data_IF_180778198873
#
_entry.id   IF_180778198873
#
_cell.length_a   1.000
_cell.length_b   1.000
_cell.length_c   1.000
_cell.angle_alpha   90.00
_cell.angle_beta   90.00
_cell.angle_gamma   90.00
#
_symmetry.space_group_name_H-M   'P 1'
#
loop_
_entity.id
_entity.type
_entity.pdbx_description
1 polymer ?
#
# COMPACT_ATOMS: atom_id res chain seq x y z
N UNK A 1 -2.70 9.55 -15.47
CA UNK A 1 -2.18 8.91 -13.96
C UNK A 1 -3.62 8.64 -13.79
N UNK A 2 -3.54 7.42 -12.81
CA UNK A 2 -4.78 6.98 -12.67
C UNK A 2 -5.03 8.02 -10.96
N UNK A 3 -6.23 8.14 -10.58
CA UNK A 3 -7.14 8.84 -9.67
C UNK A 3 -6.65 8.19 -8.37
N UNK A 4 -5.96 8.37 -7.52
CA UNK A 4 -6.05 8.00 -6.13
C UNK A 4 -7.28 8.30 -5.22
N UNK A 5 -7.62 7.12 -5.62
CA UNK A 5 -9.25 7.05 -4.86
C UNK A 5 -9.17 7.47 -3.17
N UNK A 6 -8.24 6.50 -2.45
CA UNK A 6 -8.21 6.71 -1.17
C UNK A 6 -7.97 7.79 -0.74
N UNK A 7 -6.59 8.78 -1.43
CA UNK A 7 -6.54 9.97 -1.03
C UNK A 7 -7.47 11.06 -1.54
N UNK A 8 -8.59 10.94 -2.13
CA UNK A 8 -9.70 11.74 -2.85
C UNK A 8 -11.27 11.21 -1.21
N UNK A 9 -11.10 9.98 -1.17
CA UNK A 9 -11.66 9.93 0.25
C UNK A 9 -11.51 10.45 1.31
N UNK A 10 -10.13 10.25 1.52
CA UNK A 10 -9.64 11.28 2.63
C UNK A 10 -9.74 12.78 3.15
N UNK A 11 -9.37 13.25 1.78
CA UNK A 11 -9.61 14.73 1.31
C UNK A 11 -11.18 15.11 2.07
N UNK A 12 -11.57 14.15 1.83
CA UNK A 12 -13.64 14.76 1.21
C UNK A 12 -14.08 14.27 2.83
N UNK A 13 -13.21 14.03 3.86
CA UNK A 13 -13.40 13.75 5.26
C UNK A 13 -14.12 12.04 5.44
N UNK A 14 -14.31 11.39 4.09
CA UNK A 14 -15.17 9.75 3.69
C UNK A 14 -14.42 8.74 4.70
N UNK A 15 -15.21 7.78 5.00
CA UNK A 15 -14.53 6.44 5.85
C UNK A 15 -14.04 5.69 4.81
N UNK A 16 -13.10 4.94 4.98
CA UNK A 16 -12.10 3.86 4.20
C UNK A 16 -12.79 2.90 4.70
N UNK A 17 -12.40 1.71 3.62
CA UNK A 17 -12.14 0.14 4.42
C UNK A 17 -10.96 -0.45 3.66
N UNK A 18 -10.30 -0.77 4.52
CA UNK A 18 -9.36 -1.79 4.27
C UNK A 18 -8.98 -3.32 4.80
N UNK A 19 -8.03 -4.19 4.54
CA UNK A 19 -7.82 -5.40 5.15
C UNK A 19 -6.31 -5.47 4.99
N UNK A 20 -5.40 -6.20 5.75
CA UNK A 20 -4.03 -6.61 6.20
C UNK A 20 -3.57 -8.19 5.05
N UNK A 21 -3.19 -7.87 4.21
CA UNK A 21 -2.55 -9.08 3.69
C UNK A 21 -0.77 -9.44 3.57
N UNK A 22 -0.15 -10.51 4.04
CA UNK A 22 0.92 -10.86 4.57
C UNK A 22 1.05 -11.88 3.05
N UNK A 23 0.36 -12.41 2.44
CA UNK A 23 0.92 -13.02 1.07
C UNK A 23 0.78 -12.09 0.09
N UNK A 24 2.09 -12.83 -1.14
CA UNK A 24 2.41 -12.17 -2.10
C UNK A 24 1.27 -12.58 -2.97
N UNK A 25 0.11 -13.36 -3.21
CA UNK A 25 -0.26 -14.69 -4.20
C UNK A 25 -1.41 -13.51 -4.92
N UNK A 26 -1.38 -13.21 -5.94
CA UNK A 26 -2.60 -12.09 -6.30
C UNK A 26 -4.20 -12.91 -6.24
N UNK A 27 -4.17 -14.05 -6.45
CA UNK A 27 -5.74 -14.75 -6.05
C UNK A 27 -6.22 -14.09 -4.40
N UNK A 28 -5.29 -13.90 -3.44
CA UNK A 28 -5.81 -13.32 -2.24
C UNK A 28 -6.26 -11.84 -2.41
N UNK A 29 -5.79 -11.04 -3.28
CA UNK A 29 -6.24 -9.66 -3.62
C UNK A 29 -7.44 -9.97 -4.58
N UNK A 30 -7.71 -11.11 -5.33
CA UNK A 30 -8.73 -10.91 -6.38
C UNK A 30 -10.08 -11.49 -5.35
N UNK A 31 -9.12 -12.39 -4.58
CA UNK A 31 -10.75 -13.33 -3.67
C UNK A 31 -11.15 -11.91 -2.56
N UNK A 32 -10.26 -10.83 -2.30
CA UNK A 32 -10.96 -9.40 -1.67
C UNK A 32 -11.47 -8.42 -2.24
N UNK A 33 -10.92 -8.33 -3.65
CA UNK A 33 -11.30 -7.75 -4.69
C UNK A 33 -12.90 -7.47 -5.25
N UNK A 34 -12.90 -9.33 -5.65
CA UNK A 34 -14.57 -10.21 -5.44
C UNK A 34 -15.41 -9.54 -4.78
N UNK A 35 -15.21 -9.48 -3.52
CA UNK A 35 -16.11 -8.44 -2.80
C UNK A 35 -16.78 -7.25 -2.44
N UNK A 36 -15.91 -6.59 -3.40
CA UNK A 36 -16.85 -5.16 -4.11
C UNK A 36 -16.77 -3.82 -2.70
N UNK A 37 -16.09 -4.60 -1.40
CA UNK A 37 -16.68 -3.79 -0.12
C UNK A 37 -15.30 -3.58 0.63
N UNK A 38 -14.04 -3.39 -0.28
CA UNK A 38 -12.30 -2.77 0.00
C UNK A 38 -12.43 -1.28 -0.79
N UNK A 39 -12.08 -0.75 -0.10
CA UNK A 39 -11.42 0.47 -0.64
C UNK A 39 -9.78 0.53 -1.11
N UNK A 40 -9.21 -0.66 -0.73
CA UNK A 40 -7.97 -0.65 -0.83
C UNK A 40 -7.29 -2.03 -0.21
N UNK A 41 -6.54 -2.58 -0.28
CA UNK A 41 -5.75 -3.62 -0.21
C UNK A 41 -4.30 -3.02 0.97
N UNK A 42 -3.41 -3.34 2.00
CA UNK A 42 -2.25 -3.18 2.77
C UNK A 42 -1.94 -4.35 2.66
N UNK A 43 -0.45 -4.41 2.22
CA UNK A 43 0.49 -5.53 2.18
C UNK A 43 1.20 -5.00 3.27
N UNK A 44 1.74 -5.58 4.25
CA UNK A 44 2.53 -5.52 5.46
C UNK A 44 3.67 -6.21 4.90
N UNK A 45 4.91 -5.16 4.31
CA UNK A 45 6.19 -5.71 3.93
C UNK A 45 6.99 -5.38 5.37
N UNK A 46 6.62 -5.45 6.18
CA UNK A 46 7.26 -5.47 7.18
C UNK A 46 7.63 -6.64 7.96
N UNK A 47 6.83 -7.57 7.99
CA UNK A 47 6.35 -8.92 8.34
C UNK A 47 6.68 -9.78 7.01
N UNK A 48 5.98 -9.52 5.87
CA UNK A 48 5.85 -10.74 4.73
C UNK A 48 7.07 -10.74 4.06
N UNK A 49 7.13 -12.10 4.20
CA UNK A 49 8.30 -12.53 2.74
C UNK A 49 7.58 -12.10 1.35
N UNK A 50 8.50 -11.32 0.32
CA UNK A 50 8.29 -11.26 -0.81
C UNK A 50 9.60 -10.81 -1.54
N UNK A 51 9.43 -11.19 -3.04
CA UNK A 51 10.22 -10.82 -3.99
C UNK A 51 9.36 -9.19 -4.73
N UNK A 52 10.33 -8.33 -5.15
CA UNK A 52 9.83 -6.94 -5.99
C UNK A 52 8.90 -7.32 -7.44
N UNK A 53 8.92 -8.54 -7.90
CA UNK A 53 8.31 -8.79 -9.07
C UNK A 53 6.58 -8.72 -7.89
N UNK A 54 6.49 -9.98 -7.27
CA UNK A 54 5.34 -9.47 -6.25
C UNK A 54 4.75 -8.50 -6.00
N UNK A 55 5.52 -7.33 -5.83
CA UNK A 55 4.62 -6.45 -5.50
C UNK A 55 4.37 -5.62 -6.79
N UNK A 56 4.84 -5.66 -8.27
CA UNK A 56 4.13 -5.80 -9.42
C UNK A 56 2.90 -6.18 -9.52
N UNK A 57 2.62 -7.38 -8.80
CA UNK A 57 1.50 -8.04 -9.47
C UNK A 57 0.75 -8.11 -8.77
N UNK A 58 0.80 -7.72 -7.25
CA UNK A 58 -0.07 -6.83 -6.40
C UNK A 58 -0.59 -6.05 -6.63
N UNK A 59 -0.29 -4.66 -7.03
CA UNK A 59 -0.72 -3.76 -7.46
C UNK A 59 -1.59 -3.40 -9.07
N UNK A 60 -1.05 -4.16 -9.60
CA UNK A 60 -1.67 -4.91 -10.76
C UNK A 60 -3.49 -5.05 -10.94
N UNK A 61 -2.95 -6.90 -9.32
CA UNK A 61 -4.26 -7.51 -9.24
C UNK A 61 -5.05 -6.43 -8.49
N UNK A 62 -4.60 -5.45 -7.62
CA UNK A 62 -5.89 -4.48 -6.56
C UNK A 62 -6.42 -3.47 -8.00
N UNK A 63 -5.41 -3.17 -8.61
CA UNK A 63 -5.94 -1.85 -9.80
C UNK A 63 -7.44 -2.76 -10.64
N UNK A 64 -6.82 -4.16 -11.36
CA UNK A 64 -8.44 -4.83 -11.82
C UNK A 64 -9.49 -4.73 -10.63
N UNK A 65 -9.55 -4.76 -10.03
CA UNK A 65 -10.40 -4.69 -8.98
C UNK A 65 -10.80 -3.50 -8.50
N UNK A 66 -10.36 -2.20 -9.23
CA UNK A 66 -10.91 -0.84 -8.53
C UNK A 66 -10.39 -0.79 -6.96
N UNK A 67 -9.67 -1.50 -6.83
CA UNK A 67 -8.89 -0.68 -5.34
C UNK A 67 -8.06 -0.36 -5.11
N UNK A 68 -7.49 0.41 -4.25
CA UNK A 68 -5.99 1.34 -4.20
C UNK A 68 -5.31 0.08 -3.75
N UNK A 69 -3.50 0.05 -3.37
CA UNK A 69 -2.62 -0.55 -2.76
C UNK A 69 -1.87 0.27 -2.01
N UNK A 70 -1.55 0.03 -0.56
CA UNK A 70 -0.92 0.15 0.16
C UNK A 70 0.49 -0.62 0.70
N UNK A 71 1.27 -0.08 0.63
CA UNK A 71 2.89 -0.70 1.04
C UNK A 71 2.97 -0.37 2.64
N UNK A 72 2.85 -1.36 3.45
CA UNK A 72 3.42 -0.90 4.99
C UNK A 72 4.75 -0.84 5.29
N UNK A 73 5.78 -0.48 5.39
CA UNK A 73 7.08 -0.46 5.15
C UNK A 73 7.95 -0.45 6.70
N UNK A 74 8.79 -1.40 6.60
CA UNK A 74 9.64 -1.64 7.49
C UNK A 74 10.67 -0.53 8.50
N UNK A 75 10.71 0.27 9.13
CA UNK A 75 11.55 1.81 9.71
C UNK A 75 13.39 1.56 9.44
N UNK A 76 13.34 0.43 9.23
CA UNK A 76 15.30 -0.39 9.09
C UNK A 76 15.34 -0.21 7.48
N UNK A 77 14.53 -0.21 6.64
CA UNK A 77 14.32 -0.29 5.01
C UNK A 77 13.27 0.55 4.60
N UNK A 78 12.72 1.63 5.09
CA UNK A 78 11.74 3.04 4.85
C UNK A 78 11.87 2.95 3.61
N UNK A 79 13.18 3.83 3.14
CA UNK A 79 13.19 4.13 2.09
C UNK A 79 13.60 3.57 0.83
N UNK A 80 14.52 2.61 1.30
CA UNK A 80 14.48 1.71 -0.43
C UNK A 80 13.15 0.89 -0.84
N UNK A 81 11.75 0.32 0.45
CA UNK A 81 10.76 0.02 0.11
C UNK A 81 9.79 0.89 -0.10
N UNK A 82 10.06 2.12 0.24
CA UNK A 82 8.66 3.01 0.04
C UNK A 82 9.17 3.40 -1.65
N UNK A 83 10.21 3.50 -1.96
CA UNK A 83 11.00 3.60 -3.23
C UNK A 83 10.30 2.88 -3.99
N UNK A 84 10.42 1.43 -3.96
CA UNK A 84 10.63 0.02 -4.78
C UNK A 84 8.92 0.19 -4.56
N UNK A 85 7.98 0.36 -3.95
CA UNK A 85 6.67 0.16 -3.54
C UNK A 85 6.30 1.18 -4.54
N UNK A 86 6.18 2.62 -4.77
CA UNK A 86 5.63 3.39 -5.56
C UNK A 86 6.15 2.90 -7.04
N UNK A 87 7.10 2.97 -7.18
CA UNK A 87 7.95 1.89 -8.18
C UNK A 87 7.10 1.17 -9.44
N UNK A 88 6.31 0.20 -7.73
CA UNK A 88 5.94 -1.16 -8.15
C UNK A 88 4.34 -0.83 -8.57
N UNK A 89 3.91 0.37 -8.08
CA UNK A 89 2.49 1.01 -8.63
C UNK A 89 1.69 1.15 -6.92
N UNK A 90 2.27 0.81 -5.48
CA UNK A 90 1.75 1.20 -4.78
C UNK A 90 1.11 2.44 -4.99
N UNK A 91 -0.16 2.95 -4.45
CA UNK A 91 -1.01 4.06 -4.26
C UNK A 91 -0.75 4.59 -2.91
N UNK A 92 -0.30 4.33 -2.39
CA UNK A 92 -0.29 4.52 -0.79
C UNK A 92 1.35 3.86 -0.12
N UNK A 93 2.09 4.61 0.79
CA UNK A 93 2.50 3.93 1.58
C UNK A 93 2.53 4.44 3.12
N UNK A 94 2.63 3.29 4.00
CA UNK A 94 2.62 3.51 5.20
C UNK A 94 3.95 3.07 5.88
N UNK A 95 4.35 4.50 6.78
CA UNK A 95 5.46 4.09 7.35
C UNK A 95 5.15 4.03 8.85
N UNK A 96 6.01 3.16 9.18
CA UNK A 96 5.72 2.46 10.70
C UNK A 96 6.94 3.55 11.57
N UNK A 97 6.61 2.97 13.27
CA UNK A 97 7.25 3.57 14.06
C UNK A 97 7.58 4.93 14.20
N UNK A 98 7.17 5.78 13.67
CA UNK A 98 7.69 7.02 13.46
C UNK A 98 7.49 7.89 15.21
N UNK A 99 8.36 8.39 15.64
CA UNK A 99 8.37 9.09 17.08
C UNK A 99 9.17 9.96 17.12
N UNK A 100 8.96 10.88 16.00
CA UNK A 100 9.45 12.31 16.31
C UNK A 100 8.94 13.09 15.29
N UNK A 101 8.75 14.50 15.19
CA UNK A 101 8.27 14.81 14.16
C UNK A 101 9.06 15.08 12.92
N UNK A 102 10.69 14.98 13.23
CA UNK A 102 11.76 14.63 12.51
C UNK A 102 11.65 12.97 11.01
N UNK A 103 10.88 12.26 11.95
CA UNK A 103 10.80 11.21 11.59
C UNK A 103 9.58 11.69 10.33
N UNK A 104 8.60 12.16 10.51
CA UNK A 104 7.66 12.42 9.96
C UNK A 104 8.37 13.28 8.33
N UNK A 105 9.15 13.89 8.51
CA UNK A 105 9.53 15.29 7.79
C UNK A 105 10.32 14.30 7.01
N UNK A 106 10.94 13.12 7.36
CA UNK A 106 12.23 12.06 6.58
C UNK A 106 10.91 11.13 6.06
N UNK A 107 9.92 10.55 6.62
CA UNK A 107 8.79 9.95 5.58
C UNK A 107 8.41 10.65 4.72
N UNK A 108 7.79 12.05 5.15
CA UNK A 108 7.42 13.11 3.40
C UNK A 108 8.75 13.21 2.64
N UNK A 109 10.08 13.37 2.43
CA UNK A 109 10.68 13.62 2.06
C UNK A 109 11.19 11.90 1.26
N UNK A 110 11.16 10.90 1.38
CA UNK A 110 11.18 9.69 1.14
C UNK A 110 9.90 9.64 -0.28
N UNK A 111 8.93 9.84 -0.03
CA UNK A 111 7.46 9.33 -0.04
C UNK A 111 7.35 10.73 -1.51
#
# INVERSE_FOLDING_TARGET
MKINKLREKLKNGEPTLSTHIHSTWPSVVEAIGHTGLYDYVEFVAEYGSFGLHELDNLCRTAELHNMGSMIKVDRSAQEFLAQRGIGAGFSSVLFTDTRSADDVRECIRIA
#
